data_IF_229800519987
#
_entry.id   IF_229800519987
#
_cell.length_a   1.000
_cell.length_b   1.000
_cell.length_c   1.000
_cell.angle_alpha   90.00
_cell.angle_beta   90.00
_cell.angle_gamma   90.00
#
_symmetry.space_group_name_H-M   'P 1'
#
loop_
_entity.id
_entity.type
_entity.pdbx_description
1 polymer ?
#
# COMPACT_ATOMS: atom_id res chain seq x y z
N UNK A 1 14.75 12.52 -24.55
CA UNK A 1 14.86 11.56 -23.25
C UNK A 1 13.97 12.32 -22.49
N UNK A 2 12.96 11.59 -22.49
CA UNK A 2 12.04 12.11 -21.50
C UNK A 2 12.48 12.95 -20.23
N UNK A 3 11.40 14.11 -19.95
CA UNK A 3 12.26 15.01 -19.04
C UNK A 3 11.70 14.50 -17.81
N UNK A 4 10.65 13.37 -16.96
CA UNK A 4 10.93 13.02 -15.99
C UNK A 4 11.91 11.86 -15.81
N UNK A 5 12.73 10.99 -16.37
CA UNK A 5 14.07 10.26 -16.42
C UNK A 5 15.12 11.15 -16.03
N UNK A 6 15.20 12.34 -16.94
CA UNK A 6 16.37 12.96 -16.06
C UNK A 6 16.50 13.72 -14.96
N UNK A 7 14.78 14.09 -14.51
CA UNK A 7 14.30 14.62 -13.21
C UNK A 7 14.93 13.40 -12.19
N UNK A 8 14.37 11.97 -12.27
CA UNK A 8 14.70 10.72 -11.51
C UNK A 8 16.26 10.61 -11.33
N UNK A 9 16.88 10.96 -12.51
CA UNK A 9 18.50 10.61 -12.77
C UNK A 9 19.35 12.15 -11.59
N UNK A 10 18.61 13.32 -12.11
CA UNK A 10 19.10 14.29 -11.11
C UNK A 10 18.82 14.08 -9.82
N UNK A 11 17.54 13.75 -9.10
CA UNK A 11 17.40 13.28 -7.78
C UNK A 11 18.24 11.77 -7.26
N UNK A 12 18.81 11.75 -8.29
CA UNK A 12 19.84 10.16 -7.68
C UNK A 12 20.94 10.67 -7.57
N UNK A 13 21.65 11.27 -8.55
CA UNK A 13 23.09 11.86 -8.64
C UNK A 13 23.19 12.68 -7.16
N UNK A 14 22.54 13.53 -6.81
CA UNK A 14 22.24 14.25 -6.01
C UNK A 14 22.38 13.83 -4.42
N UNK A 15 21.55 12.50 -4.33
CA UNK A 15 21.03 11.67 -2.70
C UNK A 15 20.14 12.43 -2.48
N UNK A 16 18.97 13.17 -3.31
CA UNK A 16 17.73 13.69 -2.61
C UNK A 16 16.51 13.00 -2.80
N UNK A 17 16.90 11.71 -3.47
CA UNK A 17 15.86 10.51 -3.80
C UNK A 17 15.78 9.73 -2.36
N UNK A 18 14.14 10.04 -1.41
CA UNK A 18 13.74 9.62 -0.67
C UNK A 18 12.68 8.64 -1.11
N UNK A 19 13.04 7.35 -0.58
CA UNK A 19 11.11 6.71 -0.88
C UNK A 19 10.65 5.90 0.07
N UNK A 20 9.59 6.03 -0.05
CA UNK A 20 8.42 5.19 0.69
C UNK A 20 8.36 3.62 0.22
N UNK A 21 8.97 2.96 1.46
CA UNK A 21 8.42 1.53 0.76
C UNK A 21 7.04 0.70 1.25
N UNK A 22 5.90 0.28 0.79
CA UNK A 22 4.96 -0.29 1.06
C UNK A 22 5.09 -1.73 0.94
N UNK A 23 5.68 -1.72 -0.34
CA UNK A 23 6.29 -2.97 -0.98
C UNK A 23 4.78 -3.90 -2.11
N UNK A 24 4.99 -5.38 -2.38
CA UNK A 24 4.34 -6.01 -3.09
C UNK A 24 2.93 -6.33 -2.05
N UNK A 25 3.04 -6.52 -1.22
CA UNK A 25 2.24 -7.10 0.28
C UNK A 25 1.20 -6.28 0.49
N UNK A 26 1.82 -5.15 0.57
CA UNK A 26 0.38 -4.21 1.29
C UNK A 26 -0.47 -3.89 0.33
N UNK A 27 -1.54 -4.62 0.64
CA UNK A 27 -2.95 -4.64 -0.20
C UNK A 27 -3.94 -3.71 0.34
N UNK A 28 -3.53 -2.90 1.39
CA UNK A 28 -4.75 -2.03 2.27
C UNK A 28 -4.80 -0.69 1.48
N UNK A 29 -5.58 -0.44 0.22
CA UNK A 29 -5.26 0.84 -0.46
C UNK A 29 -5.62 2.33 0.23
N UNK A 30 -6.36 1.89 2.09
CA UNK A 30 -6.56 3.13 2.22
C UNK A 30 -5.56 3.54 3.52
N UNK A 31 -4.68 2.52 3.84
CA UNK A 31 -3.64 2.82 4.85
C UNK A 31 -2.18 3.55 3.51
N UNK A 32 -2.18 2.67 2.44
CA UNK A 32 -1.06 3.45 1.58
C UNK A 32 -1.48 4.79 0.90
N UNK A 33 -2.57 4.88 0.79
CA UNK A 33 -2.96 6.26 0.54
C UNK A 33 -3.06 7.69 1.57
N UNK A 34 -3.20 7.14 3.13
CA UNK A 34 -2.92 7.85 4.04
C UNK A 34 -1.19 7.94 4.03
N UNK A 35 -0.32 6.53 3.99
CA UNK A 35 1.11 6.65 4.01
C UNK A 35 1.70 7.41 3.32
N UNK A 36 0.72 7.65 1.92
CA UNK A 36 1.21 8.44 0.24
C UNK A 36 1.05 10.21 1.13
N UNK A 37 0.03 10.11 1.58
CA UNK A 37 -0.24 11.90 1.91
C UNK A 37 0.82 11.97 2.54
N UNK A 38 1.26 11.61 4.05
CA UNK A 38 2.35 11.74 4.95
C UNK A 38 3.79 11.60 4.24
N UNK A 39 3.89 10.86 3.76
CA UNK A 39 5.64 10.67 3.13
C UNK A 39 5.38 11.84 1.75
N UNK A 40 4.66 12.10 0.98
CA UNK A 40 4.87 13.14 0.34
C UNK A 40 4.93 14.69 0.59
N UNK A 41 4.54 15.10 1.69
CA UNK A 41 4.23 16.16 2.33
C UNK A 41 5.68 16.02 3.33
N UNK A 42 6.55 15.21 3.85
CA UNK A 42 7.95 14.79 4.08
C UNK A 42 8.94 14.79 3.03
N UNK A 43 8.10 14.81 1.66
CA UNK A 43 9.39 15.23 0.55
C UNK A 43 9.75 13.82 0.28
N UNK A 44 9.22 12.69 -0.05
CA UNK A 44 9.33 11.52 -0.49
C UNK A 44 9.44 12.52 -2.09
N UNK A 45 10.13 11.46 -2.86
CA UNK A 45 10.26 11.28 -4.53
C UNK A 45 9.89 10.16 -5.01
N UNK A 46 9.37 9.04 -4.42
CA UNK A 46 9.64 7.90 -4.65
C UNK A 46 8.40 7.15 -3.84
N UNK A 47 7.59 6.53 -4.29
CA UNK A 47 6.73 5.51 -3.95
C UNK A 47 6.59 3.81 -4.57
N UNK A 48 6.95 2.69 -3.53
CA UNK A 48 7.10 1.79 -3.89
C UNK A 48 5.57 0.93 -3.52
N UNK A 49 5.21 0.52 -3.80
CA UNK A 49 3.57 0.22 -3.54
C UNK A 49 2.92 -1.29 -4.30
N UNK A 50 2.26 -2.12 -4.15
CA UNK A 50 1.91 -2.89 -4.79
C UNK A 50 1.22 -2.86 -6.05
N UNK A 51 1.73 -3.68 -7.20
CA UNK A 51 0.91 -3.71 -8.36
C UNK A 51 -0.46 -3.82 -8.61
N UNK A 52 -1.23 -4.10 -7.26
CA UNK A 52 -2.85 -3.69 -6.99
C UNK A 52 -3.51 -2.78 -7.78
N UNK A 53 -4.42 -2.58 -8.87
CA UNK A 53 -4.74 -1.78 -9.03
C UNK A 53 -5.76 -0.18 -8.29
N UNK A 54 -6.14 -1.10 -7.07
CA UNK A 54 -6.35 -0.12 -6.31
C UNK A 54 -5.70 0.75 -5.20
N UNK A 55 -4.65 -0.18 -5.03
CA UNK A 55 -3.39 0.53 -4.31
C UNK A 55 -3.00 1.11 -4.88
N UNK A 56 -2.78 1.17 -6.60
CA UNK A 56 -2.24 2.30 -7.59
C UNK A 56 -3.02 3.57 -7.47
N UNK A 57 -4.48 3.55 -7.47
CA UNK A 57 -5.11 4.44 -7.46
C UNK A 57 -5.46 5.27 -6.84
N UNK A 58 -5.51 4.24 -5.39
CA UNK A 58 -5.54 4.76 -4.06
C UNK A 58 -3.85 5.91 -3.80
N UNK A 59 -2.80 5.09 -3.83
CA UNK A 59 -1.86 5.90 -4.25
C UNK A 59 -1.60 7.58 -4.77
N UNK A 60 -2.09 7.17 -6.34
CA UNK A 60 -2.50 8.65 -7.10
C UNK A 60 -3.25 10.18 -6.41
N UNK A 61 -4.37 9.43 -5.68
CA UNK A 61 -5.47 9.81 -4.96
C UNK A 61 -4.37 10.73 -3.57
N UNK A 62 -3.61 9.83 -3.35
CA UNK A 62 -2.98 10.38 -2.00
C UNK A 62 -1.95 11.52 -2.36
N UNK A 63 -1.31 11.53 -3.56
CA UNK A 63 -0.47 12.22 -3.91
C UNK A 63 -1.20 13.52 -4.41
N UNK A 64 -2.42 13.87 -4.86
CA UNK A 64 -3.31 14.53 -5.29
C UNK A 64 -3.45 15.36 -3.85
N UNK A 65 -4.24 14.68 -3.06
CA UNK A 65 -4.82 15.28 -1.53
C UNK A 65 -3.11 16.01 -0.95
N UNK A 66 -2.15 15.43 -0.76
CA UNK A 66 -1.02 15.97 -0.39
C UNK A 66 -0.12 17.33 -1.57
N UNK A 67 -0.63 17.35 -2.74
CA UNK A 67 -0.31 18.34 -3.27
C UNK A 67 -1.38 19.52 -2.95
N UNK A 68 -2.37 19.47 -2.59
CA UNK A 68 -3.36 20.25 -2.40
C UNK A 68 -3.26 20.79 -0.98
N UNK A 69 -3.31 20.01 0.20
CA UNK A 69 -2.94 20.26 1.89
C UNK A 69 -1.32 20.76 2.08
N UNK A 70 0.05 20.32 0.62
CA UNK A 70 0.57 21.34 0.54
C UNK A 70 0.73 22.75 -0.12
N UNK A 71 -0.53 23.19 -0.77
CA UNK A 71 -0.65 24.68 -0.82
C UNK A 71 -1.39 25.09 -0.05
N UNK A 72 -1.96 24.31 0.55
CA UNK A 72 -3.02 25.10 2.24
C UNK A 72 -2.28 25.75 2.88
N UNK A 73 -0.85 24.70 3.60
CA UNK A 73 -0.38 24.82 4.03
C UNK A 73 1.18 25.74 3.80
N UNK A 74 1.44 25.83 2.73
CA UNK A 74 2.42 26.77 2.43
C UNK A 74 4.01 25.53 2.38
N UNK A 75 3.39 24.33 2.08
CA UNK A 75 4.90 23.19 2.20
C UNK A 75 5.44 23.37 0.75
N UNK A 76 6.65 23.26 0.28
CA UNK A 76 7.63 23.19 -0.73
C UNK A 76 7.27 21.95 -1.72
N UNK A 77 6.07 21.91 -2.23
CA UNK A 77 6.30 20.71 -3.11
C UNK A 77 6.56 20.64 -4.74
N UNK A 78 7.56 20.88 -4.94
CA UNK A 78 8.40 21.06 -6.76
C UNK A 78 7.84 19.70 -7.72
N UNK A 79 7.98 18.93 -6.78
CA UNK A 79 8.40 17.24 -7.76
C UNK A 79 7.22 16.35 -7.22
N UNK A 80 6.22 15.66 -8.60
CA UNK A 80 5.27 14.78 -8.10
C UNK A 80 6.02 13.58 -7.77
N UNK A 81 6.03 12.67 -7.13
CA UNK A 81 6.60 11.31 -6.85
C UNK A 81 6.76 10.82 -8.14
N UNK A 82 7.83 9.25 -8.15
CA UNK A 82 7.65 8.87 -8.92
C UNK A 82 7.21 7.29 -8.23
N UNK A 83 6.12 6.89 -9.00
CA UNK A 83 5.70 5.33 -8.56
C UNK A 83 6.13 4.04 -9.25
N UNK A 84 6.68 3.19 -8.45
CA UNK A 84 6.69 1.71 -8.72
C UNK A 84 6.10 1.27 -7.71
N UNK A 85 5.93 0.05 -9.09
CA UNK A 85 4.50 -1.07 -8.68
C UNK A 85 5.53 -2.22 -8.78
N UNK A 86 5.72 -3.09 -7.36
CA UNK A 86 5.99 -4.00 -7.06
C UNK A 86 5.56 -5.34 -6.82
N UNK A 87 6.18 -6.61 -8.10
CA UNK A 87 5.28 -7.81 -8.00
C UNK A 87 5.82 -8.96 -7.25
N UNK A 88 4.88 -9.48 -6.53
CA UNK A 88 5.30 -10.18 -5.68
C UNK A 88 5.53 -11.65 -6.52
N UNK A 89 6.39 -12.73 -5.86
CA UNK A 89 6.28 -13.90 -6.93
C UNK A 89 4.83 -14.59 -5.68
N UNK A 90 4.22 -16.21 -6.47
CA UNK A 90 3.71 -17.02 -6.15
C UNK A 90 4.51 -17.50 -4.79
N UNK A 91 4.19 -17.40 -3.74
CA UNK A 91 5.00 -18.08 -2.12
C UNK A 91 5.87 -17.03 -1.57
N UNK A 92 5.60 -15.64 -2.24
CA UNK A 92 6.74 -14.23 -1.04
C UNK A 92 5.67 -14.19 0.47
N UNK A 93 6.74 -14.50 0.92
CA UNK A 93 6.26 -14.23 2.43
C UNK A 93 6.21 -12.95 2.56
N UNK A 94 6.48 -12.09 2.24
CA UNK A 94 5.70 -10.49 1.74
C UNK A 94 4.26 -10.08 1.32
N UNK A 95 4.04 -11.34 0.44
CA UNK A 95 2.03 -11.26 0.19
C UNK A 95 1.83 -12.37 1.16
N UNK A 96 1.00 -11.58 2.22
CA UNK A 96 0.78 -12.33 2.98
C UNK A 96 -0.97 -12.47 2.97
N UNK A 97 -1.14 -13.86 2.95
CA UNK A 97 -2.59 -14.00 3.18
C UNK A 97 -3.45 -15.00 4.15
N UNK A 98 -4.43 -14.09 4.59
CA UNK A 98 -4.62 -14.96 6.08
C UNK A 98 -5.25 -17.06 5.23
N UNK A 99 -4.78 -17.73 6.47
CA UNK A 99 -5.69 -18.90 6.40
C UNK A 99 -6.10 -19.53 7.68
N UNK A 100 -7.01 -20.19 7.47
CA UNK A 100 -7.96 -21.24 8.59
C UNK A 100 -7.63 -22.65 8.37
N UNK A 101 -7.23 -23.31 9.86
CA UNK A 101 -6.90 -24.48 9.58
C UNK A 101 -7.99 -25.11 10.36
N UNK A 102 -9.23 -25.76 9.05
CA UNK A 102 -10.60 -26.37 9.59
C UNK A 102 -10.39 -27.49 10.78
N UNK A 103 -8.93 -27.86 10.97
CA UNK A 103 -8.87 -29.25 11.15
C UNK A 103 -8.61 -28.69 13.24
N UNK A 104 -8.37 -27.39 13.25
CA UNK A 104 -7.89 -26.87 14.68
C UNK A 104 -8.85 -25.83 14.89
N UNK A 105 -9.78 -25.22 14.14
CA UNK A 105 -10.36 -24.17 14.17
C UNK A 105 -11.68 -24.54 15.40
N UNK A 106 -11.98 -23.60 16.13
CA UNK A 106 -12.74 -23.74 16.77
C UNK A 106 -13.96 -23.44 16.59
N UNK A 107 -14.30 -23.15 15.65
CA UNK A 107 -15.49 -22.49 14.93
C UNK A 107 -16.57 -21.47 15.39
N UNK A 108 -15.68 -20.33 16.50
CA UNK A 108 -16.06 -19.64 17.07
C UNK A 108 -16.68 -18.58 16.31
N UNK A 109 -16.47 -17.95 15.10
CA UNK A 109 -16.35 -16.71 14.00
C UNK A 109 -16.32 -15.25 14.45
N UNK A 110 -15.58 -15.20 15.28
CA UNK A 110 -14.76 -13.96 15.65
C UNK A 110 -14.10 -13.09 14.97
N UNK A 111 -13.39 -14.38 13.90
CA UNK A 111 -12.81 -13.54 12.74
C UNK A 111 -13.53 -13.12 11.57
N UNK A 112 -14.54 -13.46 11.32
CA UNK A 112 -15.35 -13.19 10.45
C UNK A 112 -15.75 -11.31 10.58
N UNK A 113 -15.86 -11.16 12.07
CA UNK A 113 -16.91 -9.31 11.81
C UNK A 113 -15.82 -8.39 12.44
N UNK A 114 -14.38 -9.40 12.58
CA UNK A 114 -13.15 -8.50 12.21
C UNK A 114 -12.29 -8.37 10.57
N UNK A 115 -12.95 -9.00 10.10
CA UNK A 115 -12.01 -8.71 8.86
C UNK A 115 -12.65 -7.75 7.88
N UNK A 116 -11.71 -6.76 7.49
CA UNK A 116 -12.32 -5.10 6.51
C UNK A 116 -12.87 -5.17 5.63
N UNK A 117 -12.36 -6.40 5.07
CA UNK A 117 -12.98 -6.82 2.95
C UNK A 117 -13.84 -8.06 3.09
N UNK A 118 -14.75 -8.21 4.66
CA UNK A 118 -14.92 -9.20 4.52
C UNK A 118 -14.77 -11.23 3.53
N UNK A 119 -13.38 -10.99 3.86
CA UNK A 119 -12.88 -12.22 2.91
C UNK A 119 -12.66 -13.33 3.87
N UNK A 120 -13.38 -13.40 5.00
CA UNK A 120 -13.52 -14.53 5.47
C UNK A 120 -15.11 -15.08 5.75
N UNK A 121 -15.72 -15.60 4.74
CA UNK A 121 -17.17 -16.07 5.04
C UNK A 121 -17.64 -17.12 5.78
N UNK A 122 -18.89 -17.09 6.16
CA UNK A 122 -19.27 -18.34 7.48
C UNK A 122 -18.72 -19.60 6.89
N UNK A 123 -18.29 -19.86 5.92
CA UNK A 123 -17.45 -21.10 5.86
C UNK A 123 -16.17 -21.37 6.16
N UNK A 124 -15.55 -20.37 6.53
CA UNK A 124 -14.06 -19.89 6.85
C UNK A 124 -13.16 -20.21 6.26
N UNK A 125 -13.11 -20.17 4.85
CA UNK A 125 -12.26 -20.54 3.43
C UNK A 125 -12.22 -19.37 3.14
N UNK A 126 -10.48 -18.45 3.49
CA UNK A 126 -10.29 -17.19 3.34
C UNK A 126 -10.37 -17.50 1.34
N UNK A 127 -11.07 -16.07 1.44
CA UNK A 127 -11.22 -15.55 -0.38
C UNK A 127 -10.14 -14.45 -0.37
N UNK A 128 -9.16 -15.14 -1.06
CA UNK A 128 -7.76 -14.70 -1.55
C UNK A 128 -8.04 -13.66 -1.96
N UNK A 129 -8.68 -13.30 -3.11
CA UNK A 129 -8.23 -11.66 -3.80
C UNK A 129 -9.43 -10.95 -2.69
N UNK A 130 -10.18 -11.58 -1.91
CA UNK A 130 -10.46 -10.18 -0.98
C UNK A 130 -9.48 -9.81 0.41
N UNK A 131 -8.57 -10.74 0.83
CA UNK A 131 -7.74 -10.33 1.72
C UNK A 131 -6.68 -9.84 1.42
N UNK A 132 -6.74 -8.67 2.46
CA UNK A 132 -5.44 -7.04 2.37
C UNK A 132 -4.13 -7.96 3.00
N UNK A 133 -4.38 -9.09 3.57
CA UNK A 133 -2.86 -9.76 4.61
C UNK A 133 -2.94 -8.28 5.79
N UNK A 134 -3.98 -7.77 6.29
CA UNK A 134 -4.06 -6.97 7.41
C UNK A 134 -3.78 -7.68 8.83
N UNK A 135 -3.86 -9.04 9.05
CA UNK A 135 -3.94 -9.79 10.19
C UNK A 135 -4.59 -9.47 11.52
N UNK A 136 -5.75 -8.57 11.36
CA UNK A 136 -6.41 -8.59 11.72
C UNK A 136 -6.94 -10.09 13.16
N UNK A 137 -7.51 -10.70 11.77
CA UNK A 137 -8.40 -12.21 12.46
C UNK A 137 -7.15 -12.88 12.73
N UNK A 138 -5.78 -12.66 13.24
CA UNK A 138 -5.12 -13.53 13.68
C UNK A 138 -4.38 -12.84 15.27
N UNK A 139 -4.96 -11.35 15.20
CA UNK A 139 -4.81 -11.05 16.62
C UNK A 139 -5.83 -11.48 17.79
N UNK A 140 -7.20 -12.56 17.27
CA UNK A 140 -8.05 -12.63 17.81
C UNK A 140 -7.93 -14.44 18.93
#
# INVERSE_FOLDING_TARGET
MNSRFKQMQSLLDSSKYFKLVCGAGNEDAEEVKRLTVLYVLAGAKGLDISANVNVVNACMEGIDLAFNFAKEFDIPLSIRPFIMVSVGMPGDHHVRKSYINLDTCLKCDLCIPVCPTDAIPKELIVIKDKCIGCGNCSAI
#
